data_IF_714326448307
#
_entry.id   IF_714326448307
#
_cell.length_a   1.000
_cell.length_b   1.000
_cell.length_c   1.000
_cell.angle_alpha   90.00
_cell.angle_beta   90.00
_cell.angle_gamma   90.00
#
_symmetry.space_group_name_H-M   'P 1'
#
loop_
_entity.id
_entity.type
_entity.pdbx_description
1 polymer ?
#
# COMPACT_ATOMS: atom_id res chain seq x y z
N UNK A 1 -26.22 2.84 -14.24
CA UNK A 1 -24.23 2.36 -14.09
C UNK A 1 -23.65 2.45 -12.44
N UNK A 2 -23.41 1.44 -11.84
CA UNK A 2 -22.99 1.52 -10.39
C UNK A 2 -21.33 2.50 -10.65
N UNK A 3 -21.10 3.41 -9.85
CA UNK A 3 -19.80 3.80 -9.98
C UNK A 3 -18.70 3.27 -9.40
N UNK A 4 -17.51 3.27 -9.73
CA UNK A 4 -16.76 2.17 -9.78
C UNK A 4 -15.93 2.29 -8.64
N UNK A 5 -15.46 1.52 -7.23
CA UNK A 5 -14.89 1.85 -6.45
C UNK A 5 -13.38 1.86 -6.27
N UNK A 6 -12.83 2.85 -5.91
CA UNK A 6 -11.47 3.24 -5.99
C UNK A 6 -10.51 2.43 -4.43
N UNK A 7 -9.98 1.45 -5.40
CA UNK A 7 -9.38 0.79 -3.73
C UNK A 7 -7.71 1.08 -4.31
N UNK A 8 -6.94 1.61 -3.24
CA UNK A 8 -5.57 1.45 -3.02
C UNK A 8 -4.97 0.43 -2.64
N UNK A 9 -3.85 0.04 -3.15
CA UNK A 9 -3.10 -0.83 -2.96
C UNK A 9 -1.92 -0.87 -2.83
N UNK A 10 -1.28 -1.13 -1.54
CA UNK A 10 0.05 -0.82 -1.13
C UNK A 10 1.14 -1.95 -1.20
N UNK A 11 2.26 -1.62 -1.93
CA UNK A 11 3.25 -2.88 -2.12
C UNK A 11 2.57 -3.76 -3.20
N UNK A 12 2.33 -2.57 -4.23
CA UNK A 12 1.75 -3.43 -5.56
C UNK A 12 2.92 -3.77 -6.64
N UNK A 13 4.31 -3.30 -5.91
CA UNK A 13 5.32 -3.83 -6.73
C UNK A 13 6.10 -5.38 -6.04
N UNK A 14 5.30 -6.15 -4.95
CA UNK A 14 5.48 -7.47 -4.52
C UNK A 14 4.20 -8.21 -5.17
N UNK A 15 4.09 -9.45 -4.81
CA UNK A 15 4.07 -10.46 -5.14
C UNK A 15 2.34 -10.62 -5.27
N UNK A 16 1.85 -9.96 -3.73
CA UNK A 16 0.30 -10.11 -3.32
C UNK A 16 -0.39 -9.28 -3.86
N UNK A 17 0.15 -7.68 -4.36
CA UNK A 17 -0.09 -6.63 -4.32
C UNK A 17 -0.40 -6.68 -5.94
N UNK A 18 0.79 -7.32 -6.43
CA UNK A 18 0.41 -7.15 -8.00
C UNK A 18 -0.85 -8.20 -7.93
N UNK A 19 -1.02 -9.16 -7.76
CA UNK A 19 -1.94 -10.10 -7.80
C UNK A 19 -3.24 -9.69 -7.66
N UNK A 20 -3.38 -8.83 -6.52
CA UNK A 20 -4.52 -8.12 -5.91
C UNK A 20 -4.94 -6.89 -7.06
N UNK A 21 -3.91 -6.04 -7.95
CA UNK A 21 -4.50 -5.46 -8.94
C UNK A 21 -4.64 -6.03 -9.77
N UNK A 22 -3.89 -7.19 -10.43
CA UNK A 22 -4.61 -7.84 -11.88
C UNK A 22 -5.87 -8.64 -11.83
N UNK A 23 -6.18 -9.21 -10.59
CA UNK A 23 -7.43 -10.00 -10.37
C UNK A 23 -8.49 -8.90 -9.80
N UNK A 24 -8.55 -7.57 -9.46
CA UNK A 24 -9.67 -6.88 -9.35
C UNK A 24 -11.05 -7.01 -10.27
N UNK A 25 -12.06 -7.17 -9.37
CA UNK A 25 -13.48 -7.95 -9.95
C UNK A 25 -13.87 -6.59 -10.76
N UNK A 26 -14.84 -6.41 -11.34
CA UNK A 26 -15.30 -5.29 -12.18
C UNK A 26 -16.66 -4.50 -10.97
N UNK A 27 -16.34 -3.34 -11.06
CA UNK A 27 -16.82 -2.26 -10.44
C UNK A 27 -15.68 -1.87 -8.92
N UNK A 28 -14.72 -2.66 -9.20
CA UNK A 28 -13.20 -2.06 -8.61
C UNK A 28 -12.20 -1.56 -9.68
N UNK A 29 -11.91 -0.41 -8.83
CA UNK A 29 -10.88 0.53 -9.67
C UNK A 29 -9.58 0.57 -8.81
N UNK A 30 -8.56 -1.12 -8.95
CA UNK A 30 -7.59 -0.80 -8.26
C UNK A 30 -6.43 0.40 -8.36
N UNK A 31 -5.68 1.27 -7.85
CA UNK A 31 -4.51 1.76 -7.65
C UNK A 31 -3.46 1.64 -7.49
N UNK A 32 -2.90 0.72 -8.19
CA UNK A 32 -1.25 -0.42 -7.09
C UNK A 32 -0.35 0.80 -6.63
N UNK A 33 0.08 1.04 -5.88
CA UNK A 33 1.30 1.78 -4.86
C UNK A 33 2.22 0.96 -4.95
N UNK A 34 3.40 1.18 -5.34
CA UNK A 34 4.91 0.77 -4.85
C UNK A 34 5.40 2.28 -3.81
N UNK A 35 6.40 1.72 -3.49
CA UNK A 35 6.91 3.06 -2.83
C UNK A 35 7.50 4.34 -3.77
N UNK A 36 8.17 4.08 -4.71
CA UNK A 36 8.55 4.80 -5.73
C UNK A 36 7.21 5.97 -6.00
N UNK A 37 6.14 5.41 -5.77
CA UNK A 37 4.63 5.96 -6.53
C UNK A 37 4.16 6.83 -4.79
N UNK A 38 4.30 6.31 -3.47
CA UNK A 38 3.83 6.67 -2.37
C UNK A 38 4.78 5.84 -1.06
N UNK A 39 6.19 6.70 -0.49
CA UNK A 39 6.74 6.41 0.57
C UNK A 39 5.71 6.38 1.68
N UNK A 40 5.15 5.46 2.60
CA UNK A 40 4.83 5.41 3.31
C UNK A 40 5.28 5.83 4.69
N UNK A 41 6.72 5.90 4.75
CA UNK A 41 7.24 6.31 5.88
C UNK A 41 7.26 8.10 5.89
N UNK A 42 6.86 8.70 4.71
CA UNK A 42 6.41 10.52 4.68
C UNK A 42 4.94 10.11 4.80
N UNK A 43 4.18 10.24 5.94
CA UNK A 43 2.84 10.69 6.31
C UNK A 43 2.00 11.76 5.85
N UNK A 44 3.10 13.03 5.25
CA UNK A 44 2.16 14.06 5.34
C UNK A 44 2.20 13.93 3.33
N UNK A 45 3.23 13.28 3.17
CA UNK A 45 2.36 12.96 1.67
C UNK A 45 1.70 11.70 1.52
N UNK A 46 0.91 10.65 2.71
CA UNK A 46 0.17 10.10 2.51
C UNK A 46 -1.16 10.19 2.58
N UNK A 47 -1.21 11.38 3.85
CA UNK A 47 -1.91 12.66 4.30
C UNK A 47 -2.34 13.45 2.92
N UNK A 48 -1.73 14.01 2.52
CA UNK A 48 -1.96 14.90 1.45
C UNK A 48 -2.72 14.01 0.03
N UNK A 49 -1.93 12.75 -0.30
CA UNK A 49 -2.41 12.00 -1.36
C UNK A 49 -4.20 11.24 -0.75
N UNK A 50 -4.11 11.04 0.20
CA UNK A 50 -5.62 10.38 0.39
C UNK A 50 -6.23 11.31 0.99
N UNK A 51 -6.34 12.69 1.52
CA UNK A 51 -7.33 13.58 0.99
C UNK A 51 -7.83 14.17 -0.42
N UNK A 52 -6.84 14.23 -1.25
CA UNK A 52 -7.14 14.10 -2.42
C UNK A 52 -8.04 12.87 -3.51
N UNK A 53 -7.55 12.01 -3.32
CA UNK A 53 -8.05 10.49 -3.89
C UNK A 53 -9.00 10.23 -3.23
N UNK A 54 -9.36 10.33 -1.90
CA UNK A 54 -10.17 9.61 -1.01
C UNK A 54 -10.82 8.20 -1.64
N UNK A 55 -9.94 7.35 -1.45
CA UNK A 55 -10.37 5.66 -1.54
C UNK A 55 -11.22 5.40 -0.81
N UNK A 56 -12.03 4.73 -1.56
CA UNK A 56 -13.17 3.91 -0.59
C UNK A 56 -12.71 2.65 -0.33
N UNK A 57 -11.64 2.01 -0.64
CA UNK A 57 -10.80 1.49 0.35
C UNK A 57 -9.34 0.84 0.26
N UNK A 58 -8.40 0.90 1.56
CA UNK A 58 -7.28 0.20 0.93
C UNK A 58 -6.83 -1.40 1.43
N UNK A 59 -6.06 -1.68 0.34
CA UNK A 59 -5.56 -3.20 1.04
C UNK A 59 -3.96 -2.77 1.23
N UNK A 60 -3.50 -3.39 2.41
CA UNK A 60 -2.15 -3.05 2.63
C UNK A 60 -1.38 -3.97 2.52
N UNK A 61 -0.36 -4.22 1.01
CA UNK A 61 0.61 -5.08 0.90
C UNK A 61 2.15 -4.38 0.84
N UNK A 62 2.25 -3.58 1.36
CA UNK A 62 3.72 -3.39 1.63
C UNK A 62 4.11 -3.94 2.95
N UNK A 63 5.01 -4.48 2.91
CA UNK A 63 5.64 -4.66 4.05
C UNK A 63 7.48 -5.36 3.79
N UNK A 64 8.39 -5.36 4.94
CA UNK A 64 9.29 -5.89 4.51
C UNK A 64 9.08 -7.40 5.00
N UNK A 65 9.43 -7.99 4.27
CA UNK A 65 8.81 -9.79 4.66
C UNK A 65 10.67 -10.31 4.89
N UNK A 66 11.41 -10.29 4.44
CA UNK A 66 12.24 -10.74 4.81
C UNK A 66 13.49 -11.01 6.07
N UNK A 67 13.16 -11.72 6.71
CA UNK A 67 13.54 -12.11 8.52
C UNK A 67 14.76 -11.41 8.64
N UNK A 68 15.95 -12.32 7.77
CA UNK A 68 17.32 -11.91 7.95
C UNK A 68 17.40 -10.05 7.38
N UNK A 69 16.54 -9.29 6.94
CA UNK A 69 16.72 -7.89 6.24
C UNK A 69 16.15 -7.58 7.79
N UNK A 70 15.05 -7.76 8.40
CA UNK A 70 14.66 -7.44 9.76
C UNK A 70 15.22 -7.24 10.80
N UNK A 71 16.16 -8.68 10.85
CA UNK A 71 16.85 -8.58 12.13
C UNK A 71 18.01 -7.55 11.90
N UNK A 72 18.90 -7.63 10.99
CA UNK A 72 19.62 -6.88 10.42
C UNK A 72 19.23 -5.09 11.33
N UNK A 73 18.37 -5.03 10.35
CA UNK A 73 17.72 -3.64 10.33
C UNK A 73 16.13 -3.23 11.13
N UNK A 74 16.35 -3.55 12.60
CA UNK A 74 15.09 -3.75 13.11
C UNK A 74 14.47 -2.28 13.01
N UNK A 75 15.21 -1.18 13.21
CA UNK A 75 13.97 0.15 13.25
C UNK A 75 13.44 0.13 12.05
N UNK A 76 14.17 -0.02 11.24
CA UNK A 76 13.37 0.43 9.50
C UNK A 76 12.26 -0.64 9.43
N UNK A 77 12.41 -1.88 9.96
CA UNK A 77 11.54 -3.30 9.66
C UNK A 77 10.04 -2.28 10.72
N UNK A 78 10.38 -2.08 11.91
CA UNK A 78 9.46 -1.02 12.91
C UNK A 78 8.92 -0.23 12.22
N UNK A 79 9.48 0.56 11.90
CA UNK A 79 8.94 1.43 10.88
C UNK A 79 8.08 1.35 10.54
N UNK A 80 8.52 0.12 9.21
CA UNK A 80 7.47 0.14 8.17
C UNK A 80 6.65 -0.43 7.97
N UNK A 81 6.44 -1.76 9.43
CA UNK A 81 5.54 -3.15 9.35
C UNK A 81 4.48 -2.77 10.66
N UNK A 82 5.23 -1.84 11.25
CA UNK A 82 4.21 -1.68 12.45
C UNK A 82 3.94 0.10 12.25
N UNK A 83 4.80 1.31 12.40
CA UNK A 83 4.21 2.18 12.19
C UNK A 83 3.20 2.69 11.64
N UNK A 84 3.32 2.65 9.98
CA UNK A 84 2.77 2.95 8.90
C UNK A 84 0.93 1.76 8.67
N UNK A 85 1.08 1.33 9.62
CA UNK A 85 -0.53 0.78 10.12
C UNK A 85 -1.47 0.99 11.22
N UNK A 86 -0.38 1.84 12.03
CA UNK A 86 -1.29 2.38 13.35
C UNK A 86 -2.27 4.14 13.11
#
# INVERSE_FOLDING_TARGET
MKASKRVWVTGAGGLIGNYVVQTAPTGCSPIGLTRQDLDLLDLSVVENRFRRENPDAIIHCAAISSNPFCQEHPQLAQRTNVETTQ
#
